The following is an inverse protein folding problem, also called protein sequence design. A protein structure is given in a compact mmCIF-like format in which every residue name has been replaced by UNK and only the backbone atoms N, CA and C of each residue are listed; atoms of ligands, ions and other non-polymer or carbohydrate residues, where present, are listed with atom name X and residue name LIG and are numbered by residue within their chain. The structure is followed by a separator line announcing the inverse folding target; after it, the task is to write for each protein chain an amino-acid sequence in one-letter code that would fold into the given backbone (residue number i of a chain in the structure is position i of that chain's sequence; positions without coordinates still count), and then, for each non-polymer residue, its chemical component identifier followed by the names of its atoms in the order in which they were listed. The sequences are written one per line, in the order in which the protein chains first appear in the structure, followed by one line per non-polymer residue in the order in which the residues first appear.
data_IF_250642116022
#
_entry.id   IF_250642116022
#
_cell.length_a   1.000
_cell.length_b   1.000
_cell.length_c   1.000
_cell.angle_alpha   90.00
_cell.angle_beta   90.00
_cell.angle_gamma   90.00
#
_symmetry.space_group_name_H-M   'P 1'
#
loop_
_entity.id
_entity.type
_entity.pdbx_description
1 polymer ?
#
# COMPACT_ATOMS: atom_id res chain seq x y z
N UNK A 1 14.70 -14.82 -7.77
CA UNK A 1 14.93 -13.96 -8.86
C UNK A 1 14.85 -15.21 -10.01
N UNK A 2 14.07 -15.21 -10.27
CA UNK A 2 13.52 -16.01 -11.65
C UNK A 2 12.41 -16.05 -12.32
N UNK A 3 11.78 -14.67 -12.14
CA UNK A 3 10.27 -14.59 -12.99
C UNK A 3 10.93 -13.24 -14.01
N UNK A 4 10.13 -13.80 -14.89
CA UNK A 4 10.73 -13.29 -16.52
C UNK A 4 11.65 -13.53 -17.46
N UNK A 5 11.97 -14.72 -17.13
CA UNK A 5 13.56 -15.10 -17.89
C UNK A 5 12.61 -15.45 -19.63
N UNK A 6 11.45 -16.00 -19.38
CA UNK A 6 10.75 -16.67 -20.41
C UNK A 6 10.79 -15.33 -21.61
N UNK A 7 10.54 -13.70 -21.01
CA UNK A 7 10.13 -12.97 -22.39
C UNK A 7 11.35 -12.46 -22.91
N UNK A 8 12.41 -13.03 -22.61
CA UNK A 8 13.76 -12.74 -23.20
C UNK A 8 13.79 -13.74 -24.78
N UNK A 9 13.14 -14.82 -24.13
CA UNK A 9 13.46 -15.62 -25.33
C UNK A 9 12.16 -15.12 -26.53
N UNK A 10 11.57 -14.14 -26.35
CA UNK A 10 10.71 -14.46 -27.08
C UNK A 10 10.64 -12.26 -27.79
N UNK A 11 11.91 -12.38 -27.19
CA UNK A 11 12.61 -10.53 -27.71
C UNK A 11 11.69 -9.95 -27.35
N UNK A 12 10.42 -9.68 -26.27
CA UNK A 12 10.21 -8.81 -25.38
C UNK A 12 10.90 -7.79 -24.94
N UNK A 13 10.79 -6.35 -24.95
CA UNK A 13 11.01 -5.34 -24.10
C UNK A 13 10.47 -5.65 -22.81
N UNK A 14 11.13 -6.12 -22.11
CA UNK A 14 10.94 -5.92 -20.25
C UNK A 14 11.08 -4.33 -19.62
N UNK A 15 10.11 -4.02 -18.68
CA UNK A 15 10.07 -2.92 -18.12
C UNK A 15 10.30 -2.86 -17.15
N UNK A 16 11.13 -3.29 -15.93
CA UNK A 16 10.67 -3.88 -14.89
C UNK A 16 10.55 -2.84 -14.30
N UNK A 17 9.49 -3.14 -13.10
CA UNK A 17 9.36 -1.93 -12.06
C UNK A 17 9.91 -1.62 -11.24
N UNK A 18 10.19 -0.19 -11.11
CA UNK A 18 11.22 0.12 -9.80
C UNK A 18 11.18 -0.29 -8.99
N UNK A 19 12.28 -0.86 -8.16
CA UNK A 19 12.12 -1.31 -6.77
C UNK A 19 11.73 -0.46 -5.85
N UNK A 20 10.43 -1.28 -4.93
CA UNK A 20 10.28 -0.38 -4.07
C UNK A 20 10.97 0.41 -3.08
N UNK A 21 10.91 1.47 -2.76
CA UNK A 21 11.28 2.14 -1.97
C UNK A 21 10.52 2.06 -0.49
N UNK A 22 11.29 1.39 0.36
CA UNK A 22 10.26 1.46 1.55
C UNK A 22 11.15 2.91 2.30
N UNK A 23 10.11 3.67 2.34
CA UNK A 23 10.12 5.00 3.24
C UNK A 23 9.44 4.81 4.64
N UNK A 24 10.52 5.05 5.64
CA UNK A 24 10.47 4.70 7.26
C UNK A 24 9.35 5.90 7.17
N UNK A 25 8.13 5.59 7.77
CA UNK A 25 7.26 6.71 8.44
C UNK A 25 7.15 6.69 9.93
N UNK A 26 7.77 7.25 10.32
CA UNK A 26 7.31 7.90 11.77
C UNK A 26 6.25 8.44 12.13
N UNK A 27 5.87 7.34 12.68
CA UNK A 27 4.02 7.52 13.75
C UNK A 27 4.48 8.23 14.85
N UNK A 28 4.25 9.81 14.81
CA UNK A 28 4.15 10.26 15.68
C UNK A 28 2.46 10.34 16.64
N UNK A 29 2.31 10.36 17.54
CA UNK A 29 0.91 10.52 18.52
C UNK A 29 0.78 11.91 17.81
N UNK A 30 -0.96 11.43 17.68
CA UNK A 30 -1.65 12.93 17.10
C UNK A 30 -1.52 13.99 18.17
N UNK A 31 -2.01 15.44 17.94
CA UNK A 31 -1.59 16.41 19.14
C UNK A 31 -3.24 16.07 19.25
N UNK A 32 -2.88 16.53 21.00
CA UNK A 32 -4.19 16.28 21.54
C UNK A 32 -5.29 16.92 21.05
N UNK A 33 -6.63 16.43 20.91
CA UNK A 33 -7.70 17.04 19.91
C UNK A 33 -7.54 16.50 18.56
N UNK A 34 -6.65 15.93 17.92
CA UNK A 34 -6.84 14.94 17.05
C UNK A 34 -6.81 13.67 16.59
N UNK A 35 -7.44 13.73 15.36
CA UNK A 35 -8.33 12.46 14.99
C UNK A 35 -7.40 11.98 14.36
N UNK A 36 -6.97 10.88 14.28
CA UNK A 36 -6.05 10.00 13.08
C UNK A 36 -7.04 9.39 12.33
N UNK A 37 -7.24 9.19 11.23
CA UNK A 37 -7.77 8.11 9.93
C UNK A 37 -6.86 7.42 9.39
N UNK A 38 -6.69 6.33 9.26
CA UNK A 38 -5.90 5.41 8.39
C UNK A 38 -7.17 4.65 7.49
N UNK A 39 -6.88 4.65 6.34
CA UNK A 39 -7.38 3.65 5.24
C UNK A 39 -6.36 3.18 4.47
N UNK A 40 -7.49 1.48 4.22
CA UNK A 40 -6.52 0.93 3.53
C UNK A 40 -7.20 0.15 2.12
N UNK A 41 -6.89 -0.09 1.11
CA UNK A 41 -7.42 -0.80 -0.13
C UNK A 41 -7.45 -1.82 -0.08
N UNK A 42 -8.27 -2.71 -0.56
CA UNK A 42 -7.50 -3.94 -1.34
C UNK A 42 -8.82 -4.41 -2.95
N UNK A 43 -7.89 -4.67 -3.67
CA UNK A 43 -8.06 -5.00 -4.85
C UNK A 43 -7.76 -6.50 -5.61
N UNK A 44 -8.81 -7.13 -5.92
CA UNK A 44 -8.81 -8.47 -6.80
C UNK A 44 -8.35 -8.49 -8.34
N UNK A 45 -7.22 -8.59 -8.56
CA UNK A 45 -7.19 -8.44 -10.08
C UNK A 45 -8.20 -6.59 -11.00
N UNK A 46 -8.31 -6.47 -12.07
CA UNK A 46 -8.43 -6.02 -12.67
C UNK A 46 -9.10 -6.23 -14.70
N UNK A 47 -9.89 -6.83 -14.87
CA UNK A 47 -11.57 -5.99 -13.80
C UNK A 47 -11.52 -7.66 -12.99
N UNK A 48 -11.45 -6.70 -11.69
CA UNK A 48 -12.40 -7.67 -10.72
C UNK A 48 -12.91 -6.99 -9.10
N UNK A 49 -13.09 -7.59 -7.93
CA UNK A 49 -13.48 -7.03 -7.03
C UNK A 49 -12.55 -5.88 -6.18
N UNK A 50 -12.93 -4.73 -5.61
CA UNK A 50 -11.95 -3.32 -4.95
C UNK A 50 -13.15 -3.37 -3.78
N UNK A 51 -12.53 -3.35 -2.68
CA UNK A 51 -12.48 -3.03 -1.12
C UNK A 51 -12.40 -2.14 -0.79
N UNK A 52 -12.48 -1.40 -0.05
CA UNK A 52 -11.73 -0.25 0.84
C UNK A 52 -12.52 -0.19 2.69
N UNK A 53 -11.38 0.24 3.49
CA UNK A 53 -12.03 0.12 4.95
C UNK A 53 -10.83 1.53 5.55
N UNK A 54 -11.53 1.69 6.77
CA UNK A 54 -10.30 2.34 7.76
C UNK A 54 -11.09 2.52 9.04
N UNK A 55 -10.14 2.63 9.87
CA UNK A 55 -10.04 3.18 11.60
C UNK A 55 -10.09 4.84 11.75
N UNK A 56 -11.07 5.13 12.33
CA UNK A 56 -10.59 6.25 13.46
C UNK A 56 -10.11 6.09 14.25
N UNK A 57 -9.11 6.86 15.05
CA UNK A 57 -8.44 6.54 16.64
C UNK A 57 -8.17 8.31 17.12
N UNK A 58 -8.52 8.80 18.38
CA UNK A 58 -8.54 9.96 19.02
C UNK A 58 -7.27 10.21 19.55
N UNK A 59 -6.84 11.30 20.05
CA UNK A 59 -4.72 11.74 19.93
C UNK A 59 -4.60 10.69 21.46
N UNK A 60 -5.66 9.90 21.99
CA UNK A 60 -5.26 8.76 23.25
C UNK A 60 -5.26 7.36 22.38
N UNK A 61 -5.03 7.13 21.10
CA UNK A 61 -5.19 6.17 20.18
C UNK A 61 -6.51 5.20 20.71
N UNK A 62 -7.70 5.77 21.11
CA UNK A 62 -9.15 4.95 21.32
C UNK A 62 -9.84 5.35 20.03
N UNK A 63 -10.54 3.79 19.78
CA UNK A 63 -11.55 3.89 18.86
C UNK A 63 -12.26 4.85 18.96
N UNK A 64 -13.09 6.14 17.98
CA UNK A 64 -14.06 6.58 17.81
C UNK A 64 -15.07 6.19 17.01
#
# INVERSE_FOLDING_TARGET
MAEFVILKAFHVKIHPFKAPKIKEMLWHPPLIYWTKCNSDGVAHDSPGNAACGGGLRNYQANFV
#
